data_IF_321360725297
#
_entry.id   IF_321360725297
#
_cell.length_a   1.000
_cell.length_b   1.000
_cell.length_c   1.000
_cell.angle_alpha   90.00
_cell.angle_beta   90.00
_cell.angle_gamma   90.00
#
_symmetry.space_group_name_H-M   'P 1'
#
loop_
_entity.id
_entity.type
_entity.pdbx_description
1 polymer ?
#
# COMPACT_ATOMS: atom_id res chain seq x y z
N UNK A 1 0.11 -9.96 -10.17
CA UNK A 1 -0.93 -10.14 -9.69
C UNK A 1 -0.80 -9.83 -8.24
N UNK A 2 -1.94 -8.98 -8.11
CA UNK A 2 -2.00 -8.10 -6.59
C UNK A 2 -2.01 -8.82 -5.81
N UNK A 3 -1.11 -9.36 -5.19
CA UNK A 3 -1.14 -10.37 -4.24
C UNK A 3 -1.60 -9.19 -2.54
N UNK A 4 -2.27 -10.42 -1.79
CA UNK A 4 -2.44 -9.96 -0.44
C UNK A 4 -1.26 -9.34 0.13
N UNK A 5 -1.24 -7.87 0.94
CA UNK A 5 -0.18 -7.30 1.74
C UNK A 5 -0.77 -6.64 2.68
N UNK A 6 0.49 -6.14 3.73
CA UNK A 6 0.43 -5.27 4.86
C UNK A 6 0.53 -3.87 5.03
N UNK A 7 -0.50 -2.92 5.11
CA UNK A 7 -0.35 -1.23 4.88
C UNK A 7 -0.27 -0.83 6.34
N UNK A 8 -0.58 0.03 6.08
CA UNK A 8 -1.12 1.34 7.80
C UNK A 8 -2.43 1.17 7.09
N UNK A 9 -3.52 1.51 8.65
CA UNK A 9 -4.73 1.55 8.73
C UNK A 9 -5.38 2.78 8.34
N UNK A 10 -4.42 3.58 8.62
CA UNK A 10 -4.58 5.35 8.57
C UNK A 10 -3.43 6.05 8.81
N UNK A 11 -3.44 7.50 8.42
CA UNK A 11 -2.41 8.11 8.87
C UNK A 11 -2.46 8.04 10.73
N UNK A 12 -1.03 8.77 10.75
CA UNK A 12 -0.86 8.87 12.11
C UNK A 12 0.76 9.30 12.22
N UNK A 13 0.98 9.94 13.82
CA UNK A 13 2.04 10.68 13.98
C UNK A 13 1.84 10.48 15.23
N UNK A 14 3.52 10.36 15.61
CA UNK A 14 3.83 9.95 17.32
C UNK A 14 5.70 11.18 17.02
N UNK A 15 5.79 11.75 18.70
CA UNK A 15 7.47 12.14 18.23
C UNK A 15 8.03 11.87 20.01
N UNK A 16 8.85 12.30 19.80
CA UNK A 16 9.70 12.08 21.01
C UNK A 16 11.04 12.97 20.85
N UNK A 17 11.72 13.22 22.42
CA UNK A 17 12.67 13.96 21.99
C UNK A 17 14.09 13.16 23.09
N UNK A 18 15.13 13.36 22.47
CA UNK A 18 16.29 12.71 22.61
C UNK A 18 17.28 14.12 22.36
N UNK A 19 18.26 13.95 23.74
CA UNK A 19 19.13 14.93 23.69
C UNK A 19 19.38 16.43 23.33
N UNK A 20 17.72 16.41 23.90
CA UNK A 20 16.98 18.21 22.73
C UNK A 20 16.92 17.89 21.70
N UNK A 21 17.35 17.21 20.76
CA UNK A 21 16.58 17.26 19.78
C UNK A 21 15.13 16.48 19.40
N UNK A 22 14.39 17.30 18.84
CA UNK A 22 12.84 16.40 18.46
C UNK A 22 12.60 15.70 17.16
N UNK A 23 12.47 14.90 17.13
CA UNK A 23 11.57 13.95 16.20
C UNK A 23 9.87 13.77 16.33
N UNK A 24 9.17 14.00 15.05
CA UNK A 24 7.98 14.04 14.34
C UNK A 24 7.91 12.98 13.91
N UNK A 25 7.84 11.57 13.63
CA UNK A 25 7.23 10.71 12.67
C UNK A 25 5.87 10.86 12.27
N UNK A 26 5.69 11.15 10.74
CA UNK A 26 4.62 10.90 9.77
C UNK A 26 4.33 10.21 9.76
N UNK A 27 3.08 9.47 9.30
CA UNK A 27 3.06 7.70 8.81
C UNK A 27 1.90 7.84 7.91
N UNK A 28 1.33 7.42 6.62
CA UNK A 28 0.16 7.07 5.80
C UNK A 28 0.13 6.33 4.84
N UNK A 29 -0.95 5.40 4.53
CA UNK A 29 -1.58 4.80 3.31
C UNK A 29 -1.31 5.66 2.36
N UNK A 30 -0.58 5.09 0.87
CA UNK A 30 -0.75 5.80 -0.15
C UNK A 30 -0.61 5.02 -1.01
N UNK A 31 -1.36 5.33 -2.08
CA UNK A 31 -1.38 3.98 -3.37
C UNK A 31 -1.25 4.76 -4.07
N UNK A 32 0.60 4.17 -4.48
CA UNK A 32 1.43 4.59 -5.60
C UNK A 32 2.58 5.75 -5.55
N UNK A 33 3.25 6.12 -5.81
CA UNK A 33 3.89 6.53 -6.52
C UNK A 33 4.03 8.64 -6.03
N UNK A 34 3.09 8.89 -7.07
CA UNK A 34 2.76 10.12 -7.00
C UNK A 34 1.81 10.60 -5.41
N UNK A 35 1.33 9.82 -5.11
CA UNK A 35 0.78 9.90 -3.61
C UNK A 35 1.20 9.66 -2.52
N UNK A 36 2.43 9.14 -2.80
CA UNK A 36 3.77 9.34 -1.63
C UNK A 36 4.81 10.35 -1.79
N UNK A 37 4.93 11.25 -2.92
CA UNK A 37 5.79 11.83 -3.53
C UNK A 37 5.06 13.15 -2.59
N UNK A 38 3.51 13.30 -2.69
CA UNK A 38 2.83 14.53 -2.46
C UNK A 38 2.91 14.25 -1.19
N UNK A 39 2.46 13.27 -0.36
CA UNK A 39 2.46 13.49 0.90
C UNK A 39 4.59 14.02 1.33
N UNK A 40 5.24 13.66 0.74
CA UNK A 40 6.30 13.98 1.32
C UNK A 40 6.52 15.53 0.87
N UNK A 41 5.82 16.09 0.38
CA UNK A 41 5.94 17.51 -0.63
C UNK A 41 4.99 18.57 0.54
N UNK A 42 3.99 17.72 0.78
CA UNK A 42 2.96 18.23 1.72
C UNK A 42 3.74 18.48 3.74
N UNK A 43 4.66 17.31 3.67
CA UNK A 43 5.15 17.72 4.92
C UNK A 43 5.91 18.19 4.99
N UNK A 44 7.57 18.36 4.09
CA UNK A 44 8.19 19.39 4.03
C UNK A 44 7.59 20.44 3.69
N UNK A 45 6.29 21.07 3.31
CA UNK A 45 5.75 22.54 3.22
C UNK A 45 5.52 23.05 4.75
N UNK A 46 4.52 22.20 5.14
CA UNK A 46 3.87 22.23 6.30
C UNK A 46 4.90 22.79 8.02
N UNK A 47 6.17 21.75 7.44
CA UNK A 47 7.20 21.87 8.51
C UNK A 47 8.53 22.02 8.08
N UNK A 48 8.70 23.48 6.91
CA UNK A 48 9.58 23.81 6.61
C UNK A 48 10.60 24.70 7.05
N UNK A 49 10.60 24.88 8.31
CA UNK A 49 11.31 25.52 9.11
C UNK A 49 12.17 24.27 10.33
N UNK A 50 11.89 23.12 9.75
CA UNK A 50 12.78 21.54 10.68
C UNK A 50 14.02 21.53 9.93
N UNK A 51 14.96 21.11 10.67
CA UNK A 51 16.27 20.91 10.13
C UNK A 51 16.48 20.03 8.96
N UNK A 52 15.79 19.04 9.12
CA UNK A 52 15.39 17.78 8.06
C UNK A 52 14.03 17.12 8.23
N UNK A 53 13.54 16.64 6.76
CA UNK A 53 12.63 15.94 6.65
C UNK A 53 12.48 14.91 5.66
N UNK A 54 13.37 14.20 6.58
CA UNK A 54 13.59 12.36 6.12
C UNK A 54 12.42 11.86 5.78
N UNK A 55 12.44 11.28 4.29
CA UNK A 55 11.16 10.46 3.70
C UNK A 55 11.71 9.32 3.73
N UNK A 56 10.73 8.38 3.86
CA UNK A 56 10.91 6.59 3.01
C UNK A 56 9.79 6.39 2.61
N UNK A 57 9.45 5.56 1.28
CA UNK A 57 8.41 4.75 1.39
C UNK A 57 8.70 3.90 0.50
N UNK A 58 7.24 2.58 0.49
CA UNK A 58 7.06 1.54 -0.07
C UNK A 58 5.94 1.49 -0.92
N UNK A 59 6.07 1.69 -2.05
CA UNK A 59 4.16 0.91 -2.90
C UNK A 59 4.65 0.58 -4.09
N UNK A 60 3.71 0.36 -4.86
CA UNK A 60 3.44 -0.63 -5.75
C UNK A 60 3.44 0.78 -6.82
N UNK A 61 4.37 -0.15 -8.02
CA UNK A 61 4.47 1.33 -9.05
C UNK A 61 3.93 0.66 -10.23
N UNK A 62 3.38 -0.19 -10.53
CA UNK A 62 2.40 -0.63 -11.48
C UNK A 62 1.07 -1.40 -11.60
N UNK A 63 0.81 -1.18 -12.52
CA UNK A 63 -1.07 -1.68 -12.52
C UNK A 63 -0.96 -3.04 -12.33
N UNK A 64 -0.10 -4.15 -12.50
CA UNK A 64 -0.26 -5.22 -12.23
C UNK A 64 0.35 -5.50 -10.54
N UNK A 65 0.82 -4.69 -9.91
CA UNK A 65 0.93 -4.64 -9.02
C UNK A 65 2.27 -5.10 -8.26
N UNK A 66 3.02 -5.73 -9.53
CA UNK A 66 3.68 -6.81 -9.12
C UNK A 66 5.38 -6.01 -8.32
N UNK A 67 5.87 -4.89 -8.73
CA UNK A 67 6.85 -3.84 -8.49
C UNK A 67 6.50 -2.99 -7.74
N UNK A 68 7.42 -3.77 -6.80
CA UNK A 68 7.41 -2.64 -5.21
C UNK A 68 8.40 -1.28 -5.24
N UNK A 69 8.24 -0.14 -5.68
CA UNK A 69 9.26 0.73 -5.53
C UNK A 69 9.57 1.21 -3.78
N UNK A 70 10.68 0.65 -3.58
CA UNK A 70 11.29 1.32 -2.51
C UNK A 70 11.73 3.18 -2.56
N UNK A 71 11.74 4.11 -1.44
CA UNK A 71 12.47 5.30 -1.65
C UNK A 71 12.40 5.90 -0.18
N UNK A 72 14.08 6.13 -0.04
CA UNK A 72 14.41 7.07 1.01
C UNK A 72 15.42 7.83 0.71
N UNK A 73 15.60 9.00 1.45
CA UNK A 73 16.57 10.09 1.31
C UNK A 73 17.14 10.32 3.07
N UNK A 74 18.45 10.94 2.53
CA UNK A 74 19.16 11.16 4.12
C UNK A 74 18.56 12.71 4.56
N UNK A 75 18.12 13.62 3.34
CA UNK A 75 17.17 14.96 2.95
C UNK A 75 18.86 15.91 3.89
N UNK A 76 19.79 15.51 4.20
CA UNK A 76 20.91 16.12 4.68
C UNK A 76 21.70 15.96 5.65
N UNK A 77 21.19 14.84 6.40
CA UNK A 77 21.80 13.93 7.12
C UNK A 77 22.98 13.81 6.81
N UNK A 78 23.77 12.69 7.82
CA UNK A 78 24.94 12.21 7.86
C UNK A 78 24.51 10.98 6.44
N UNK A 79 25.34 11.06 5.67
CA UNK A 79 24.91 9.69 4.91
C UNK A 79 24.42 8.60 5.71
N UNK A 80 23.44 7.51 5.23
CA UNK A 80 22.94 6.45 5.88
C UNK A 80 22.39 5.95 7.37
N UNK A 81 22.46 7.52 7.07
CA UNK A 81 21.89 7.50 8.82
C UNK A 81 20.47 7.73 9.48
N UNK A 82 19.66 8.25 8.19
CA UNK A 82 18.30 8.69 8.41
C UNK A 82 17.57 8.03 7.68
N UNK A 83 17.90 8.38 6.41
CA UNK A 83 16.53 7.40 5.44
C UNK A 83 16.44 6.08 4.66
N UNK A 84 17.60 5.80 4.94
CA UNK A 84 17.81 4.00 5.30
C UNK A 84 17.02 3.36 6.41
N UNK A 85 17.47 3.71 7.32
CA UNK A 85 16.83 3.60 8.98
C UNK A 85 15.38 3.26 9.09
N UNK A 86 15.03 4.22 8.09
CA UNK A 86 13.39 4.30 7.97
C UNK A 86 12.57 3.68 7.42
N UNK A 87 13.51 3.67 6.11
CA UNK A 87 13.10 2.63 5.42
C UNK A 87 13.08 0.87 5.35
N UNK A 88 14.20 0.64 6.49
CA UNK A 88 14.41 -0.44 7.03
C UNK A 88 13.34 -1.20 7.97
N UNK A 89 12.49 0.02 8.83
CA UNK A 89 11.67 0.14 9.53
C UNK A 89 10.17 -1.02 8.75
N UNK A 90 9.68 -0.08 7.93
CA UNK A 90 8.74 -0.53 6.91
C UNK A 90 8.91 -1.64 5.86
N UNK A 91 10.48 -2.16 5.59
CA UNK A 91 10.52 -3.77 4.83
C UNK A 91 10.61 -4.59 6.08
N UNK A 92 11.08 -4.57 7.04
CA UNK A 92 11.56 -5.31 8.51
C UNK A 92 9.52 -5.68 8.77
N UNK A 93 8.65 -4.78 9.08
CA UNK A 93 6.85 -5.51 9.16
C UNK A 93 6.87 -5.54 7.26
N UNK A 94 7.38 -5.99 6.68
CA UNK A 94 6.82 -6.10 5.29
C UNK A 94 5.60 -5.25 5.08
N UNK A 95 5.38 -3.72 5.17
CA UNK A 95 4.31 -3.05 4.86
C UNK A 95 4.72 -2.44 3.09
N UNK A 96 3.44 -2.66 3.03
CA UNK A 96 3.89 -1.81 1.18
C UNK A 96 3.00 -0.71 1.28
N UNK A 97 2.74 0.13 0.17
CA UNK A 97 1.57 0.84 -0.14
C UNK A 97 1.56 2.15 1.16
N UNK A 98 2.50 2.49 1.56
CA UNK A 98 2.80 3.41 2.61
C UNK A 98 3.90 4.57 2.73
N UNK A 99 3.89 5.61 3.13
CA UNK A 99 4.68 6.51 3.34
C UNK A 99 4.89 7.08 4.32
N UNK A 100 6.27 7.53 4.70
CA UNK A 100 6.96 7.97 6.49
C UNK A 100 7.97 9.17 5.74
N UNK A 101 7.59 10.40 6.65
CA UNK A 101 8.28 11.35 6.77
C UNK A 101 8.78 11.10 8.41
N UNK A 102 10.09 11.54 8.57
CA UNK A 102 10.52 11.95 10.01
C UNK A 102 11.01 13.21 10.12
N UNK A 103 10.15 14.32 10.57
CA UNK A 103 10.60 15.41 10.49
C UNK A 103 11.65 15.78 12.12
N UNK A 104 12.35 16.33 12.13
CA UNK A 104 13.59 16.64 12.87
C UNK A 104 13.54 18.05 13.28
N UNK A 105 13.98 18.41 14.59
CA UNK A 105 14.51 19.86 14.71
C UNK A 105 15.84 19.65 15.81
N UNK A 106 16.85 19.92 15.80
CA UNK A 106 18.03 20.12 16.19
C UNK A 106 18.10 20.51 17.36
N UNK A 107 18.66 19.56 18.41
CA UNK A 107 18.51 20.50 19.85
C UNK A 107 19.94 20.87 20.53
N UNK A 108 21.09 21.15 19.36
CA UNK A 108 21.95 21.43 19.78
C UNK A 108 23.01 20.65 20.33
N UNK A 109 22.61 19.49 20.47
CA UNK A 109 23.58 18.19 20.86
C UNK A 109 23.25 17.14 19.68
N UNK A 110 24.81 17.09 19.03
CA UNK A 110 25.09 16.00 18.33
C UNK A 110 25.09 14.34 18.67
N UNK A 111 24.09 13.72 18.04
CA UNK A 111 23.43 12.38 18.67
C UNK A 111 24.49 11.74 17.56
N UNK A 112 25.44 11.73 17.24
CA UNK A 112 26.38 10.96 16.08
C UNK A 112 25.64 9.57 14.89
N UNK A 113 26.17 9.42 14.15
CA UNK A 113 25.32 8.26 13.33
C UNK A 113 24.63 7.77 13.87
N UNK A 114 25.21 6.44 14.89
CA UNK A 114 24.44 5.50 15.60
C UNK A 114 23.68 6.16 16.52
N UNK A 115 23.17 7.10 16.91
CA UNK A 115 22.30 7.44 17.84
C UNK A 115 21.26 8.01 16.61
N UNK A 116 21.43 8.98 15.55
CA UNK A 116 20.62 9.37 14.62
C UNK A 116 19.84 7.57 13.99
N UNK A 117 20.85 7.37 13.27
CA UNK A 117 20.25 5.52 13.16
C UNK A 117 19.03 5.37 13.98
N UNK A 118 19.23 4.81 15.74
CA UNK A 118 18.30 4.72 16.29
C UNK A 118 17.40 5.59 16.19
N UNK A 119 17.12 7.28 16.48
CA UNK A 119 16.16 8.12 16.37
C UNK A 119 14.98 7.88 14.94
N UNK A 120 15.72 7.83 13.79
CA UNK A 120 14.97 7.44 12.62
C UNK A 120 14.18 6.46 13.00
N UNK A 121 14.63 5.12 12.95
CA UNK A 121 14.30 3.84 13.26
C UNK A 121 13.17 3.92 14.38
N UNK A 122 13.39 4.77 15.15
CA UNK A 122 12.11 4.67 16.58
C UNK A 122 11.22 5.68 16.03
N UNK A 123 11.60 6.64 15.42
CA UNK A 123 10.46 7.58 15.05
C UNK A 123 9.24 7.23 14.09
N UNK A 124 9.83 6.34 12.97
CA UNK A 124 9.28 5.46 11.98
C UNK A 124 8.73 4.40 12.76
N UNK A 125 8.96 3.56 13.64
CA UNK A 125 8.22 2.46 14.42
C UNK A 125 7.39 3.16 15.07
N UNK A 126 7.45 4.27 16.03
CA UNK A 126 6.14 4.73 16.68
C UNK A 126 5.35 5.24 16.03
N UNK A 127 5.27 6.39 14.93
CA UNK A 127 4.16 6.71 13.85
C UNK A 127 3.30 5.18 13.24
N UNK A 128 4.20 4.41 12.90
CA UNK A 128 3.78 3.29 12.55
C UNK A 128 3.19 2.39 13.39
N UNK A 129 3.25 2.21 14.59
CA UNK A 129 2.84 1.58 15.83
C UNK A 129 1.81 1.93 16.07
N UNK A 130 1.20 3.61 15.86
CA UNK A 130 0.40 4.35 16.21
C UNK A 130 -0.67 4.29 15.12
N UNK A 131 -0.25 4.61 13.87
CA UNK A 131 -1.43 4.12 12.24
C UNK A 131 -1.68 2.76 12.40
N UNK A 132 -1.46 1.47 13.14
CA UNK A 132 -2.15 0.29 13.14
C UNK A 132 -1.64 -0.09 11.65
N UNK A 133 -1.61 -1.42 11.90
CA UNK A 133 -1.00 -2.04 10.45
C UNK A 133 -2.86 -3.51 9.91
N UNK A 134 -2.99 -3.13 9.26
CA UNK A 134 -3.88 -3.90 8.29
C UNK A 134 -3.56 -4.94 7.20
N UNK A 135 -3.99 -5.84 7.29
CA UNK A 135 -3.85 -6.94 5.95
C UNK A 135 -4.45 -6.36 4.75
N UNK A 136 -4.13 -6.25 3.91
CA UNK A 136 -5.45 -5.91 2.45
C UNK A 136 -4.58 -6.95 1.54
N UNK A 137 -6.41 -7.81 1.27
CA UNK A 137 -6.39 -8.24 -0.04
C UNK A 137 -6.97 -7.56 -1.32
N UNK A 138 -6.50 -6.95 -2.37
CA UNK A 138 -7.13 -6.35 -3.74
C UNK A 138 -8.07 -7.43 -4.39
N UNK A 139 -9.54 -6.81 -4.13
CA UNK A 139 -10.42 -6.96 -5.28
C UNK A 139 -10.25 -6.49 -6.53
N UNK A 140 -11.14 -7.12 -7.62
CA UNK A 140 -11.48 -6.48 -9.13
C UNK A 140 -13.01 -6.99 -8.93
N UNK A 141 -13.55 -6.45 -9.62
CA UNK A 141 -15.02 -6.87 -10.29
C UNK A 141 -14.60 -7.61 -11.90
N UNK A 142 -15.08 -8.71 -12.06
CA UNK A 142 -15.48 -9.31 -13.49
C UNK A 142 -16.08 -9.11 -13.70
N UNK A 143 -17.22 -8.38 -15.18
CA UNK A 143 -17.89 -8.83 -15.84
C UNK A 143 -18.22 -9.80 -16.73
N UNK A 144 -19.07 -10.96 -17.11
CA UNK A 144 -19.64 -12.02 -17.30
C UNK A 144 -20.38 -11.77 -18.03
N UNK A 145 -20.60 -11.78 -19.51
CA UNK A 145 -21.60 -11.59 -20.18
C UNK A 145 -22.32 -13.30 -21.35
N UNK A 146 -22.92 -13.91 -21.03
CA UNK A 146 -23.44 -14.96 -21.62
C UNK A 146 -24.62 -14.80 -22.17
N UNK A 147 -25.05 -15.60 -22.59
CA UNK A 147 -26.59 -16.29 -23.08
C UNK A 147 -27.02 -17.00 -22.35
N UNK A 148 -28.34 -17.10 -22.40
CA UNK A 148 -29.31 -17.75 -21.12
C UNK A 148 -28.89 -19.04 -21.36
N UNK A 149 -28.43 -19.75 -22.29
CA UNK A 149 -27.92 -21.43 -22.02
C UNK A 149 -26.78 -21.86 -21.64
N UNK A 150 -25.83 -20.65 -21.29
CA UNK A 150 -24.70 -20.41 -20.76
C UNK A 150 -24.28 -19.98 -18.98
N UNK A 151 -26.05 -19.32 -18.79
CA UNK A 151 -26.40 -18.74 -17.72
C UNK A 151 -26.36 -19.81 -16.40
N UNK A 152 -26.28 -20.66 -16.68
CA UNK A 152 -27.08 -21.60 -15.40
C UNK A 152 -25.58 -21.81 -14.91
N UNK A 153 -25.05 -22.07 -16.15
CA UNK A 153 -23.25 -23.01 -15.92
C UNK A 153 -22.42 -21.65 -14.91
N UNK A 154 -22.69 -20.52 -15.60
CA UNK A 154 -21.51 -19.49 -14.55
C UNK A 154 -22.20 -19.12 -13.46
N UNK A 155 -23.90 -18.74 -12.97
CA UNK A 155 -24.09 -19.36 -11.71
C UNK A 155 -23.61 -20.78 -10.99
N UNK A 156 -23.62 -21.54 -11.32
CA UNK A 156 -23.19 -22.50 -10.90
C UNK A 156 -21.68 -22.56 -10.22
N UNK A 157 -21.04 -22.32 -11.21
CA UNK A 157 -19.22 -21.82 -10.59
C UNK A 157 -19.30 -20.82 -9.75
N UNK A 158 -19.74 -19.93 -10.16
CA UNK A 158 -19.85 -18.42 -9.12
C UNK A 158 -20.05 -19.02 -7.55
N UNK A 159 -21.45 -19.68 -7.47
CA UNK A 159 -22.29 -20.12 -5.97
C UNK A 159 -21.01 -21.28 -5.48
N UNK A 160 -20.36 -22.26 -6.25
CA UNK A 160 -19.75 -23.39 -5.86
C UNK A 160 -18.29 -22.88 -5.52
N UNK A 161 -18.28 -21.36 -6.19
CA UNK A 161 -16.62 -20.78 -5.60
C UNK A 161 -16.85 -19.64 -4.22
N UNK A 162 -18.23 -19.73 -4.19
CA UNK A 162 -18.31 -18.76 -2.83
C UNK A 162 -18.64 -17.13 -3.05
N UNK A 163 -18.26 -16.64 -4.57
CA UNK A 163 -18.02 -15.52 -4.97
C UNK A 163 -19.38 -14.72 -4.66
N UNK A 164 -19.28 -13.61 -4.28
CA UNK A 164 -20.63 -12.25 -4.09
C UNK A 164 -20.65 -12.12 -5.66
N UNK A 165 -21.88 -12.11 -5.70
CA UNK A 165 -22.07 -11.33 -7.72
C UNK A 165 -23.63 -10.78 -7.39
N UNK A 166 -23.47 -10.20 -8.23
CA UNK A 166 -24.07 -9.37 -9.06
C UNK A 166 -25.20 -10.06 -10.54
N UNK A 167 -26.43 -10.54 -10.70
CA UNK A 167 -26.43 -10.81 -11.56
C UNK A 167 -28.03 -9.90 -12.65
N UNK A 168 -28.04 -9.33 -13.97
CA UNK A 168 -28.92 -8.18 -14.13
C UNK A 168 -29.31 -9.91 -16.01
N UNK A 169 -30.77 -9.92 -15.67
CA UNK A 169 -31.19 -10.56 -16.72
C UNK A 169 -31.95 -9.71 -17.97
N UNK A 170 -31.35 -9.39 -19.04
CA UNK A 170 -32.12 -8.72 -20.47
C UNK A 170 -32.08 -9.53 -21.09
N UNK A 171 -31.72 -8.91 -22.72
CA UNK A 171 -31.44 -9.61 -23.78
C UNK A 171 -30.50 -11.00 -23.47
N UNK A 172 -29.30 -10.60 -22.94
CA UNK A 172 -28.29 -11.67 -22.10
C UNK A 172 -28.11 -11.41 -20.76
N UNK A 173 -27.41 -12.25 -20.25
CA UNK A 173 -27.51 -12.37 -18.94
C UNK A 173 -25.92 -12.01 -18.32
N UNK A 174 -25.75 -11.00 -17.87
CA UNK A 174 -24.77 -10.33 -16.86
C UNK A 174 -24.55 -10.83 -15.62
N UNK A 175 -23.52 -11.03 -14.95
CA UNK A 175 -22.89 -11.49 -13.92
C UNK A 175 -21.58 -9.77 -13.60
N UNK A 176 -21.20 -9.53 -12.42
CA UNK A 176 -20.60 -8.96 -11.95
C UNK A 176 -20.39 -9.56 -10.78
N UNK A 177 -18.87 -9.69 -11.12
CA UNK A 177 -18.05 -10.78 -9.65
C UNK A 177 -17.08 -10.07 -9.09
N UNK A 178 -17.33 -10.47 -7.85
CA UNK A 178 -16.11 -9.14 -7.02
C UNK A 178 -15.55 -10.57 -6.52
N UNK A 179 -13.86 -10.34 -7.04
CA UNK A 179 -12.64 -11.85 -6.37
C UNK A 179 -11.90 -11.14 -6.07
N UNK A 180 -10.95 -11.62 -5.63
CA UNK A 180 -9.58 -11.00 -5.35
C UNK A 180 -8.69 -10.99 -6.96
N UNK A 181 -8.11 -10.28 -6.79
CA UNK A 181 -7.18 -9.63 -8.12
C UNK A 181 -6.44 -11.27 -8.65
N UNK A 182 -6.08 -12.19 -7.25
CA UNK A 182 -4.79 -12.91 -7.45
C UNK A 182 -5.81 -14.32 -8.06
N UNK A 183 -6.85 -14.48 -7.64
CA UNK A 183 -7.86 -15.44 -8.51
C UNK A 183 -9.08 -14.95 -9.70
N UNK A 184 -8.92 -13.80 -10.22
CA UNK A 184 -9.90 -13.12 -11.70
C UNK A 184 -8.82 -14.02 -12.35
N UNK A 185 -8.05 -14.34 -13.02
CA UNK A 185 -7.23 -14.96 -14.19
C UNK A 185 -8.38 -16.40 -13.91
N UNK A 186 -7.96 -17.12 -13.01
CA UNK A 186 -8.26 -18.61 -12.63
C UNK A 186 -10.17 -18.54 -12.76
N UNK A 187 -10.60 -17.68 -12.12
CA UNK A 187 -12.23 -17.44 -12.62
C UNK A 187 -12.35 -17.32 -14.32
N UNK A 188 -11.56 -15.99 -14.91
CA UNK A 188 -11.78 -15.94 -16.11
C UNK A 188 -11.44 -16.97 -17.33
N UNK A 189 -9.94 -18.11 -17.07
CA UNK A 189 -10.38 -19.54 -17.73
C UNK A 189 -11.24 -20.44 -17.36
N UNK A 190 -11.88 -20.75 -16.42
CA UNK A 190 -12.61 -21.08 -16.08
C UNK A 190 -14.18 -21.50 -16.38
N UNK A 191 -14.52 -19.84 -16.25
CA UNK A 191 -15.47 -19.73 -17.27
C UNK A 191 -15.54 -19.91 -18.57
N UNK A 192 -14.21 -19.02 -18.54
CA UNK A 192 -14.07 -19.60 -20.58
C UNK A 192 -13.90 -21.22 -20.49
N UNK A 193 -13.01 -21.86 -20.50
CA UNK A 193 -13.57 -23.07 -20.17
C UNK A 193 -14.90 -23.95 -20.41
N UNK A 194 -15.98 -23.73 -19.36
CA UNK A 194 -17.46 -24.23 -18.99
C UNK A 194 -18.25 -23.69 -20.48
N UNK A 195 -17.53 -22.74 -20.60
CA UNK A 195 -18.90 -21.64 -22.05
C UNK A 195 -18.29 -21.76 -23.36
N UNK A 196 -17.42 -22.61 -23.30
CA UNK A 196 -16.64 -23.32 -24.65
C UNK A 196 -16.70 -21.77 -25.31
N UNK A 197 -15.76 -20.72 -24.45
CA UNK A 197 -15.03 -19.38 -25.25
C UNK A 197 -16.63 -18.63 -25.71
N UNK A 198 -17.82 -18.80 -25.17
CA UNK A 198 -19.04 -17.99 -25.20
C UNK A 198 -19.27 -16.69 -24.71
N UNK A 199 -18.68 -17.01 -23.70
CA UNK A 199 -18.76 -15.89 -22.14
C UNK A 199 -17.56 -14.43 -22.77
N UNK A 200 -18.43 -13.42 -22.93
CA UNK A 200 -17.74 -11.95 -22.54
C UNK A 200 -17.16 -12.02 -21.45
N UNK A 201 -15.94 -11.24 -21.10
CA UNK A 201 -15.14 -10.78 -20.45
C UNK A 201 -14.41 -10.03 -20.00
N UNK A 202 -15.02 -9.11 -18.89
CA UNK A 202 -14.38 -7.65 -18.88
C UNK A 202 -13.86 -7.42 -17.52
#
# INVERSE_FOLDING_TARGET
>A
MSRTYRTLEGPATAEFVVQGSEFLGHARPVDGVDAAESFVDAIRAEYADATHNVPAYRVRADTDGDLLREYSSDDGEPTGSAGKPALNVLTQRDLENCAVVVTRYYGGTNLGVGGLVRAYSTAVKDAVDEAGVVERRPHETVSITVEYDDSGTVRSILESEGWAFDADYQADVSFAVRVPVAESEALRDRIRSATSGRAQLE
#
